data_IF_007856408922
#
_entry.id   IF_007856408922
#
_cell.length_a   1.000
_cell.length_b   1.000
_cell.length_c   1.000
_cell.angle_alpha   90.00
_cell.angle_beta   90.00
_cell.angle_gamma   90.00
#
_symmetry.space_group_name_H-M   'P 1'
#
loop_
_entity.id
_entity.type
_entity.pdbx_description
1 polymer ?
#
# COMPACT_ATOMS: atom_id res chain seq x y z
N UNK A 1 -41.55 -44.23 47.32
CA UNK A 1 -40.42 -44.64 46.30
C UNK A 1 -40.73 -43.83 45.48
N UNK A 2 -42.15 -43.19 44.94
CA UNK A 2 -42.38 -42.68 43.57
C UNK A 2 -42.53 -40.94 43.35
N UNK A 3 -42.40 -40.56 44.49
CA UNK A 3 -42.37 -39.37 44.48
C UNK A 3 -41.18 -38.42 44.04
N UNK A 4 -40.37 -39.20 44.73
CA UNK A 4 -38.55 -38.56 44.55
C UNK A 4 -38.19 -38.15 42.97
N UNK A 5 -38.94 -39.16 42.40
CA UNK A 5 -38.79 -39.58 40.59
C UNK A 5 -39.71 -38.30 39.80
N UNK A 6 -40.97 -37.84 40.41
CA UNK A 6 -41.36 -36.95 39.96
C UNK A 6 -41.01 -35.07 40.47
N UNK A 7 -40.11 -35.39 41.56
CA UNK A 7 -39.68 -34.01 41.42
C UNK A 7 -38.12 -33.95 40.78
N UNK A 8 -37.68 -34.82 40.59
CA UNK A 8 -36.26 -34.73 39.90
C UNK A 8 -36.53 -34.61 38.37
N UNK A 9 -37.68 -35.04 37.74
CA UNK A 9 -38.51 -34.79 36.51
C UNK A 9 -38.30 -33.51 36.17
N UNK A 10 -39.32 -32.98 37.45
CA UNK A 10 -39.91 -31.49 37.05
C UNK A 10 -38.86 -30.39 37.57
N UNK A 11 -37.33 -30.68 38.45
CA UNK A 11 -36.34 -30.41 38.46
C UNK A 11 -35.90 -30.06 36.87
N UNK A 12 -35.18 -31.16 36.25
CA UNK A 12 -34.65 -31.47 34.75
C UNK A 12 -35.60 -30.35 34.12
N UNK A 13 -36.74 -30.46 33.95
CA UNK A 13 -38.07 -29.64 32.71
C UNK A 13 -37.28 -28.32 33.36
N UNK A 14 -37.68 -27.90 34.02
CA UNK A 14 -37.79 -26.24 34.79
C UNK A 14 -35.88 -25.91 34.38
N UNK A 15 -35.23 -26.85 34.64
CA UNK A 15 -33.63 -26.43 34.32
C UNK A 15 -33.25 -25.88 33.11
N UNK A 16 -34.19 -27.40 32.29
CA UNK A 16 -33.99 -26.98 30.47
C UNK A 16 -35.10 -25.57 29.47
N UNK A 17 -35.75 -24.60 30.87
CA UNK A 17 -36.49 -23.70 30.09
C UNK A 17 -35.45 -22.67 30.31
N UNK A 18 -34.39 -22.39 31.02
CA UNK A 18 -33.57 -21.22 31.06
C UNK A 18 -32.33 -21.31 30.19
N UNK A 19 -32.25 -22.25 29.12
CA UNK A 19 -31.11 -22.22 27.94
C UNK A 19 -31.79 -21.60 26.56
N UNK A 20 -31.94 -20.20 26.50
CA UNK A 20 -31.87 -19.56 25.52
C UNK A 20 -32.14 -18.54 25.46
N UNK A 21 -31.48 -17.49 25.85
CA UNK A 21 -31.06 -15.94 25.65
C UNK A 21 -30.42 -16.04 24.73
N UNK A 22 -31.02 -15.88 23.09
CA UNK A 22 -30.48 -15.37 21.97
C UNK A 22 -29.65 -13.96 22.29
N UNK A 23 -28.51 -14.18 22.71
CA UNK A 23 -27.61 -12.68 22.73
C UNK A 23 -28.05 -12.22 21.44
N UNK A 24 -29.00 -11.44 21.16
CA UNK A 24 -29.01 -10.46 20.04
C UNK A 24 -27.83 -9.49 19.53
N UNK A 25 -26.95 -10.30 20.32
CA UNK A 25 -25.61 -9.21 19.50
C UNK A 25 -24.98 -9.74 17.99
N UNK A 26 -26.31 -9.58 17.14
CA UNK A 26 -26.04 -8.86 15.82
C UNK A 26 -25.30 -7.88 15.76
N UNK A 27 -23.77 -8.02 15.96
CA UNK A 27 -22.95 -6.97 15.57
C UNK A 27 -22.85 -6.06 14.14
N UNK A 28 -23.35 -5.34 14.62
CA UNK A 28 -24.15 -3.85 13.95
C UNK A 28 -22.62 -4.10 12.48
N UNK A 29 -23.48 -4.66 11.53
CA UNK A 29 -22.48 -4.15 10.15
C UNK A 29 -22.26 -3.49 9.75
N UNK A 30 -21.43 -2.45 10.10
CA UNK A 30 -20.98 -1.33 9.67
C UNK A 30 -20.98 -1.21 8.04
N UNK A 31 -21.51 -0.66 6.95
CA UNK A 31 -21.17 -0.47 5.97
C UNK A 31 -19.96 0.07 5.35
N UNK A 32 -18.95 -0.25 4.56
CA UNK A 32 -17.66 0.27 4.00
C UNK A 32 -18.62 1.55 3.75
N UNK A 33 -17.43 2.51 3.93
CA UNK A 33 -17.30 4.28 3.36
C UNK A 33 -17.62 4.00 2.05
N UNK A 34 -18.32 5.18 1.43
CA UNK A 34 -18.13 5.80 0.31
C UNK A 34 -17.28 6.09 -0.11
N UNK A 35 -16.72 5.36 -1.34
CA UNK A 35 -15.10 5.69 -2.01
C UNK A 35 -14.70 7.29 -2.31
N UNK A 36 -15.65 8.09 -2.81
CA UNK A 36 -15.37 9.23 -2.85
C UNK A 36 -15.01 10.35 -1.89
N UNK A 37 -15.78 9.87 -0.60
CA UNK A 37 -15.72 10.76 1.11
C UNK A 37 -14.67 10.13 1.16
N UNK A 38 -14.22 8.37 0.88
CA UNK A 38 -12.92 8.04 1.87
C UNK A 38 -11.57 8.71 1.03
N UNK A 39 -11.82 9.14 -0.03
CA UNK A 39 -10.89 9.51 -1.22
C UNK A 39 -10.38 11.03 -0.98
N UNK A 40 -11.45 11.70 -0.72
CA UNK A 40 -11.09 13.10 -0.09
C UNK A 40 -10.46 12.96 1.24
N UNK A 41 -10.67 12.41 2.22
CA UNK A 41 -9.94 12.03 3.17
C UNK A 41 -8.59 11.65 2.68
N UNK A 42 -8.43 10.88 1.99
CA UNK A 42 -6.81 10.15 1.48
C UNK A 42 -5.91 11.14 1.10
N UNK A 43 -7.18 12.09 0.00
CA UNK A 43 -6.16 12.94 -0.65
C UNK A 43 -5.31 14.09 0.05
N UNK A 44 -6.23 14.60 1.28
CA UNK A 44 -5.85 15.58 2.16
C UNK A 44 -4.39 15.34 2.69
N UNK A 45 -4.41 13.79 3.24
CA UNK A 45 -4.07 13.74 4.05
C UNK A 45 -2.44 13.00 3.16
N UNK A 46 -2.35 12.59 2.09
CA UNK A 46 -1.28 12.56 1.23
C UNK A 46 -0.93 13.94 1.11
N UNK A 47 -1.65 14.74 0.85
CA UNK A 47 -0.96 16.22 0.46
C UNK A 47 -0.28 17.02 1.44
N UNK A 48 -1.03 16.62 2.69
CA UNK A 48 -0.43 17.05 3.88
C UNK A 48 0.92 16.02 4.40
N UNK A 49 1.14 14.90 4.13
CA UNK A 49 2.21 14.46 3.94
C UNK A 49 3.85 14.91 3.29
N UNK A 50 3.08 15.27 1.66
CA UNK A 50 4.22 15.71 0.78
C UNK A 50 4.35 16.94 1.33
N UNK A 51 3.62 18.21 1.69
CA UNK A 51 3.70 19.32 2.38
C UNK A 51 4.69 19.25 3.68
N UNK A 52 4.85 18.36 4.41
CA UNK A 52 5.21 18.49 5.63
C UNK A 52 6.51 17.34 6.24
N UNK A 53 6.55 16.52 4.93
CA UNK A 53 7.51 15.78 5.07
C UNK A 53 8.77 16.11 3.86
N UNK A 54 10.16 15.93 4.32
CA UNK A 54 11.04 16.18 3.50
C UNK A 54 12.21 15.14 2.81
N UNK A 55 12.68 14.81 2.16
CA UNK A 55 13.92 13.83 1.40
C UNK A 55 15.55 14.36 2.69
N UNK A 56 15.05 13.35 3.64
CA UNK A 56 16.32 13.70 4.54
C UNK A 56 17.65 13.41 3.90
N UNK A 57 18.04 12.37 3.10
CA UNK A 57 19.14 11.78 2.55
C UNK A 57 18.75 10.68 1.68
N UNK A 58 19.10 10.45 0.27
CA UNK A 58 19.04 9.44 -0.63
C UNK A 58 20.37 8.72 -0.91
N UNK A 59 20.82 7.71 -0.49
CA UNK A 59 22.12 7.26 -0.63
C UNK A 59 22.47 6.65 -1.74
N UNK A 60 23.68 5.91 -2.25
CA UNK A 60 24.58 6.00 -3.71
C UNK A 60 23.36 4.97 -4.57
N UNK A 61 23.06 3.99 -3.52
CA UNK A 61 22.12 2.97 -4.08
C UNK A 61 20.26 3.24 -4.16
N UNK A 62 19.98 4.54 -3.64
CA UNK A 62 18.71 4.95 -4.00
C UNK A 62 18.04 4.82 -2.85
N UNK A 63 18.45 4.48 -1.81
CA UNK A 63 17.75 3.95 -0.40
C UNK A 63 17.29 5.52 -0.36
N UNK A 64 15.95 5.64 0.23
CA UNK A 64 15.22 7.00 0.62
C UNK A 64 14.94 7.29 2.16
N UNK A 65 15.64 8.43 2.49
CA UNK A 65 14.97 8.77 4.08
C UNK A 65 14.49 9.59 3.84
N UNK A 66 13.29 10.04 4.39
CA UNK A 66 11.38 11.06 4.31
C UNK A 66 11.57 11.15 6.18
N UNK A 67 11.58 12.17 6.19
CA UNK A 67 11.36 12.93 7.51
C UNK A 67 10.55 13.88 7.88
N UNK A 68 10.22 14.27 8.80
CA UNK A 68 8.60 15.13 8.96
C UNK A 68 9.77 16.62 9.09
N UNK A 69 9.17 17.35 8.44
CA UNK A 69 10.02 18.92 8.43
C UNK A 69 9.98 19.44 9.95
N UNK A 70 10.75 19.80 10.45
CA UNK A 70 10.72 20.21 12.15
C UNK A 70 9.90 22.16 12.81
N UNK A 71 9.35 21.71 13.33
CA UNK A 71 8.72 23.14 13.49
C UNK A 71 9.11 24.32 13.41
N UNK A 72 8.94 25.13 12.42
CA UNK A 72 10.18 26.49 11.79
C UNK A 72 11.43 25.84 10.62
N UNK A 73 11.34 24.65 10.52
CA UNK A 73 12.32 24.45 9.84
C UNK A 73 11.90 24.78 8.18
N UNK A 74 13.00 24.93 7.68
CA UNK A 74 12.95 25.48 6.15
C UNK A 74 13.31 24.58 5.18
N UNK A 75 13.86 22.97 5.32
CA UNK A 75 13.92 22.11 4.47
C UNK A 75 12.90 22.05 3.33
N UNK A 76 13.43 21.86 1.86
CA UNK A 76 12.21 21.71 1.07
C UNK A 76 11.38 20.29 0.94
N UNK A 77 10.16 20.93 1.04
CA UNK A 77 8.98 19.19 0.97
C UNK A 77 8.75 18.83 0.05
N UNK A 78 8.33 17.36 0.02
CA UNK A 78 8.44 16.51 -0.97
C UNK A 78 7.33 17.81 -2.31
N UNK A 79 6.17 18.05 -2.24
CA UNK A 79 5.73 18.74 -2.82
C UNK A 79 6.53 19.99 -3.46
N UNK A 80 7.23 20.71 -3.16
CA UNK A 80 8.06 21.42 -3.68
C UNK A 80 8.96 21.06 -4.96
N UNK A 81 8.53 19.54 -4.88
CA UNK A 81 9.27 18.74 -6.30
C UNK A 81 8.62 18.81 -7.43
N UNK A 82 7.17 19.11 -7.26
CA UNK A 82 5.70 18.80 -8.43
C UNK A 82 6.06 19.54 -9.31
N UNK A 83 6.13 18.88 -10.34
CA UNK A 83 6.68 19.17 -11.98
C UNK A 83 7.96 20.06 -12.31
N UNK A 84 8.97 19.16 -11.15
CA UNK A 84 10.46 19.62 -11.44
C UNK A 84 10.78 19.54 -12.65
N UNK A 85 11.60 20.42 -13.44
CA UNK A 85 12.37 19.97 -14.52
C UNK A 85 13.37 19.12 -14.25
N UNK A 86 14.63 18.93 -12.82
CA UNK A 86 14.80 18.36 -12.65
C UNK A 86 14.65 16.95 -11.66
N UNK A 87 15.48 15.91 -11.37
CA UNK A 87 15.08 15.13 -10.40
C UNK A 87 15.23 15.26 -8.76
N UNK A 88 14.68 14.97 -7.88
CA UNK A 88 13.39 14.78 -7.56
C UNK A 88 12.42 15.48 -8.61
N UNK A 89 11.64 14.55 -9.07
CA UNK A 89 10.54 15.17 -9.69
C UNK A 89 8.69 14.46 -8.56
N UNK A 90 8.10 14.89 -8.39
CA UNK A 90 7.26 14.84 -8.31
C UNK A 90 5.76 14.95 -9.34
N UNK A 91 5.62 13.68 -9.40
CA UNK A 91 4.23 13.54 -10.45
C UNK A 91 3.21 13.06 -10.20
N UNK A 92 2.05 13.21 -11.40
CA UNK A 92 0.83 12.60 -10.50
C UNK A 92 0.44 11.64 -11.46
N UNK A 93 -1.05 11.18 -11.76
CA UNK A 93 -1.67 10.81 -12.66
C UNK A 93 -2.80 10.23 -11.91
N UNK A 94 -3.74 10.37 -13.13
CA UNK A 94 -5.34 9.74 -12.74
C UNK A 94 -5.41 8.26 -12.97
N UNK A 95 -6.02 7.53 -12.05
CA UNK A 95 -6.12 6.61 -12.08
C UNK A 95 -8.05 6.40 -12.14
N UNK A 96 -8.77 5.61 -12.86
CA UNK A 96 -10.26 5.44 -12.90
C UNK A 96 -10.29 4.01 -12.52
N UNK A 97 -11.56 3.93 -11.28
CA UNK A 97 -11.56 2.91 -10.45
C UNK A 97 -13.37 3.41 -9.69
N UNK A 98 -13.67 2.63 -8.92
CA UNK A 98 -14.94 2.65 -8.09
C UNK A 98 -15.86 4.02 -8.51
N UNK A 99 -15.84 4.26 -9.80
CA UNK A 99 -16.73 4.98 -10.28
C UNK A 99 -16.30 6.46 -10.10
N UNK A 100 -14.51 6.65 -9.59
CA UNK A 100 -14.19 7.55 -8.96
C UNK A 100 -13.12 8.51 -10.24
N UNK A 101 -12.13 9.26 -9.86
CA UNK A 101 -10.72 9.80 -10.74
C UNK A 101 -9.85 10.01 -9.39
N UNK A 102 -8.80 9.08 -9.15
CA UNK A 102 -8.23 9.05 -8.04
C UNK A 102 -6.57 9.50 -8.59
N UNK A 103 -6.29 10.69 -7.89
CA UNK A 103 -4.56 11.27 -8.19
C UNK A 103 -4.43 10.21 -7.81
N UNK A 104 -3.16 9.40 -8.15
CA UNK A 104 -1.84 8.99 -7.87
C UNK A 104 -0.59 9.54 -7.14
N UNK A 105 -0.05 10.14 -6.69
CA UNK A 105 1.09 11.21 -6.62
C UNK A 105 2.26 10.03 -6.92
N UNK A 106 3.32 10.02 -7.31
CA UNK A 106 4.61 9.80 -7.47
C UNK A 106 6.19 10.47 -7.23
N UNK A 107 7.16 10.22 -6.80
CA UNK A 107 7.94 10.72 -6.93
C UNK A 107 9.15 9.90 -7.65
N UNK A 108 9.74 10.86 -8.50
CA UNK A 108 10.74 9.95 -9.36
C UNK A 108 12.21 10.11 -8.87
N UNK A 109 13.01 9.45 -8.27
CA UNK A 109 14.35 9.47 -8.01
C UNK A 109 15.37 9.50 -9.13
N UNK A 110 15.13 8.04 -9.65
CA UNK A 110 15.41 7.68 -10.74
C UNK A 110 14.85 6.85 -11.94
N UNK A 111 14.58 6.91 -12.78
CA UNK A 111 13.66 6.64 -13.84
C UNK A 111 13.77 5.53 -14.38
N UNK A 112 15.45 4.99 -14.34
CA UNK A 112 16.17 3.54 -14.69
C UNK A 112 16.33 3.79 -16.11
N UNK A 113 16.91 2.78 -16.63
CA UNK A 113 17.96 2.94 -18.24
C UNK A 113 17.40 1.69 -19.47
N UNK A 114 16.14 0.10 -18.25
CA UNK A 114 15.87 -1.03 -19.23
C UNK A 114 14.91 -0.35 -19.21
N UNK A 115 14.10 -1.41 -19.62
CA UNK A 115 12.49 -1.70 -19.62
C UNK A 115 11.09 -1.31 -18.76
N UNK A 116 9.93 -0.62 -18.91
CA UNK A 116 9.34 -0.04 -18.39
C UNK A 116 8.53 -1.62 -18.01
N UNK A 117 7.92 -2.12 -16.73
CA UNK A 117 6.66 -3.01 -17.05
C UNK A 117 5.50 -2.48 -17.53
N UNK A 118 4.49 -3.75 -17.74
CA UNK A 118 3.41 -3.26 -17.98
C UNK A 118 2.39 -3.78 -16.79
N UNK A 119 0.90 -3.56 -16.42
CA UNK A 119 0.64 -3.83 -14.90
C UNK A 119 0.34 -5.31 -14.80
N UNK A 120 0.35 -6.13 -16.41
CA UNK A 120 0.20 -7.42 -16.55
C UNK A 120 1.54 -8.20 -16.10
N UNK A 121 2.81 -7.81 -15.79
CA UNK A 121 4.11 -8.09 -15.79
C UNK A 121 3.78 -8.42 -14.13
N UNK A 122 5.45 -9.46 -14.06
CA UNK A 122 6.26 -9.88 -12.57
C UNK A 122 7.36 -8.56 -12.95
N UNK A 123 7.24 -8.12 -11.38
CA UNK A 123 8.37 -7.24 -11.12
C UNK A 123 9.38 -7.67 -9.95
N UNK A 124 10.67 -7.77 -9.78
CA UNK A 124 11.50 -7.72 -8.70
C UNK A 124 12.07 -6.29 -8.92
N UNK A 125 11.75 -6.06 -7.37
CA UNK A 125 11.47 -4.75 -6.25
C UNK A 125 11.87 -5.01 -4.79
N UNK A 126 12.45 -3.95 -3.97
CA UNK A 126 12.98 -3.66 -3.13
C UNK A 126 11.90 -2.92 -2.87
N UNK A 127 11.52 -2.22 -1.64
CA UNK A 127 10.67 -1.43 -0.82
C UNK A 127 10.33 -1.56 0.90
N UNK A 128 10.14 -0.32 1.21
CA UNK A 128 9.47 -0.17 2.54
C UNK A 128 8.57 0.51 2.38
N UNK A 129 7.50 -0.13 2.81
CA UNK A 129 5.92 0.75 3.25
C UNK A 129 5.91 1.46 4.52
N UNK A 130 4.92 2.11 4.36
CA UNK A 130 4.27 3.05 5.45
C UNK A 130 3.29 3.32 5.49
N UNK A 131 2.24 3.15 6.22
CA UNK A 131 0.75 3.79 6.65
C UNK A 131 0.64 5.16 6.95
N UNK A 132 0.23 5.83 6.95
CA UNK A 132 -0.37 7.23 6.77
C UNK A 132 -1.50 7.24 7.90
N UNK A 133 -1.31 7.82 9.40
CA UNK A 133 -2.79 7.78 10.02
C UNK A 133 -2.61 8.99 10.71
N UNK A 134 -4.06 9.67 10.83
CA UNK A 134 -4.37 10.74 11.92
C UNK A 134 -5.27 10.10 13.00
N UNK A 135 -4.67 10.49 14.50
CA UNK A 135 -5.41 10.15 15.60
C UNK A 135 -5.34 11.39 16.05
N UNK A 136 -6.58 11.56 16.36
CA UNK A 136 -7.08 12.90 17.30
C UNK A 136 -7.48 12.25 19.08
N UNK A 137 -6.34 12.48 20.05
CA UNK A 137 -6.54 11.91 21.52
C UNK A 137 -6.82 13.38 22.07
N UNK A 138 -7.40 13.19 23.38
CA UNK A 138 -7.76 14.50 24.19
C UNK A 138 -7.34 16.19 23.47
N UNK A 139 -8.16 16.15 22.32
CA UNK A 139 -8.47 17.01 21.45
C UNK A 139 -6.51 17.69 20.85
N UNK A 140 -5.66 17.05 20.98
CA UNK A 140 -4.59 16.97 19.80
C UNK A 140 -4.81 16.17 19.05
N UNK A 141 -4.35 16.74 17.80
CA UNK A 141 -4.25 15.89 16.28
C UNK A 141 -3.11 15.76 15.61
N UNK A 142 -2.35 13.96 15.84
CA UNK A 142 -1.23 13.95 15.16
C UNK A 142 -1.73 13.21 14.52
N UNK A 143 -0.51 13.54 13.02
CA UNK A 143 -0.17 13.01 11.84
C UNK A 143 0.94 11.94 11.77
N UNK A 144 0.85 10.83 11.51
CA UNK A 144 2.10 10.24 11.58
C UNK A 144 2.41 9.20 10.13
N UNK A 145 3.51 8.74 9.52
CA UNK A 145 3.55 7.56 9.20
C UNK A 145 4.29 6.50 10.13
N UNK A 146 3.73 5.55 9.70
CA UNK A 146 4.20 4.66 10.21
C UNK A 146 5.06 3.15 9.51
N UNK A 147 5.96 2.54 9.73
CA UNK A 147 6.46 1.86 8.82
C UNK A 147 6.05 0.40 9.01
N UNK A 148 5.19 -0.76 8.15
CA UNK A 148 4.67 -1.77 8.45
C UNK A 148 5.63 -3.06 7.67
N UNK A 149 6.58 -2.77 6.57
CA UNK A 149 6.78 -3.68 5.95
C UNK A 149 8.45 -2.87 5.16
N UNK A 150 9.29 -3.89 5.20
CA UNK A 150 10.73 -3.65 4.47
C UNK A 150 10.91 -4.69 3.61
N UNK A 151 11.36 -4.85 2.50
CA UNK A 151 12.01 -5.92 1.49
C UNK A 151 13.52 -5.01 1.18
N UNK A 152 14.31 -5.53 1.72
CA UNK A 152 15.60 -4.91 1.37
C UNK A 152 16.33 -5.92 0.37
N UNK A 153 16.31 -6.87 0.57
CA UNK A 153 17.01 -7.81 -0.42
C UNK A 153 15.86 -9.10 -1.06
N UNK A 154 15.07 -8.26 -2.24
CA UNK A 154 14.30 -9.30 -2.68
C UNK A 154 14.79 -10.52 -3.74
N UNK A 155 14.05 -11.78 -3.09
CA UNK A 155 13.78 -13.24 -3.92
C UNK A 155 13.06 -13.93 -4.54
N UNK A 156 12.27 -13.54 -4.79
CA UNK A 156 11.15 -13.40 -5.87
C UNK A 156 10.67 -12.27 -6.54
N UNK A 157 9.85 -12.62 -7.96
CA UNK A 157 9.36 -11.43 -8.59
C UNK A 157 7.72 -11.90 -8.07
N UNK A 158 7.25 -10.58 -7.77
CA UNK A 158 5.94 -10.86 -7.55
C UNK A 158 4.59 -9.89 -8.75
N UNK A 159 3.71 -11.03 -9.67
CA UNK A 159 3.02 -10.48 -10.29
C UNK A 159 2.20 -8.99 -10.21
N UNK A 160 2.28 -7.96 -10.83
CA UNK A 160 1.24 -7.03 -10.68
C UNK A 160 0.18 -6.99 -10.66
N UNK A 161 -0.28 -8.14 -11.13
CA UNK A 161 -1.64 -8.44 -11.00
C UNK A 161 -2.37 -8.79 -9.76
N UNK A 162 -1.61 -9.54 -9.05
CA UNK A 162 -1.68 -9.96 -8.08
C UNK A 162 -1.33 -8.93 -6.73
N UNK A 163 -1.20 -7.66 -6.99
CA UNK A 163 -0.75 -6.83 -5.93
C UNK A 163 -1.77 -5.84 -5.87
N UNK A 164 -1.95 -4.83 -4.80
CA UNK A 164 -2.58 -3.55 -4.57
C UNK A 164 -2.67 -2.81 -6.18
N UNK A 165 -3.72 -2.54 -6.49
CA UNK A 165 -4.34 -1.41 -7.50
C UNK A 165 -2.94 -0.87 -7.57
N UNK A 166 -2.63 0.39 -6.66
CA UNK A 166 -1.52 1.45 -7.04
C UNK A 166 -0.06 1.04 -7.17
N UNK A 167 0.09 0.04 -7.13
CA UNK A 167 1.58 -0.88 -7.62
C UNK A 167 1.40 -1.28 -9.40
N UNK A 168 0.25 -1.95 -9.73
CA UNK A 168 -0.04 -1.71 -11.15
C UNK A 168 0.22 -0.37 -11.54
N UNK A 169 -0.38 0.47 -10.87
CA UNK A 169 -0.45 1.96 -11.46
C UNK A 169 0.98 2.24 -11.45
N UNK A 170 1.46 1.88 -10.55
CA UNK A 170 3.05 3.28 -10.24
C UNK A 170 4.28 2.35 -11.06
N UNK A 171 4.41 1.31 -11.14
CA UNK A 171 5.59 0.45 -11.90
C UNK A 171 5.90 0.81 -12.85
N UNK A 172 4.92 1.11 -13.79
CA UNK A 172 4.73 1.46 -15.20
C UNK A 172 5.64 2.72 -15.89
N UNK A 173 5.28 3.50 -14.55
CA UNK A 173 6.18 4.87 -14.63
C UNK A 173 7.40 4.78 -14.44
N UNK A 174 8.39 3.24 -14.41
CA UNK A 174 9.49 3.46 -14.41
C UNK A 174 10.01 2.42 -15.22
N UNK A 175 11.54 2.42 -15.08
CA UNK A 175 12.37 1.10 -15.54
C UNK A 175 13.58 0.95 -14.95
N UNK A 176 13.43 -0.51 -15.66
CA UNK A 176 15.07 -1.36 -14.69
C UNK A 176 15.97 -0.56 -15.00
N UNK A 177 17.43 -1.79 -14.50
CA UNK A 177 18.81 -1.01 -14.98
C UNK A 177 19.17 -2.15 -15.57
N UNK A 178 20.53 -2.37 -15.17
CA UNK A 178 20.95 -3.20 -16.04
C UNK A 178 21.92 -4.26 -14.96
N UNK A 179 22.27 -5.28 -14.95
CA UNK A 179 22.53 -6.44 -14.11
C UNK A 179 23.91 -7.31 -14.36
N UNK A 180 24.80 -7.65 -13.14
CA UNK A 180 25.95 -8.25 -13.35
C UNK A 180 26.11 -9.58 -12.25
N UNK A 181 26.15 -10.64 -12.80
CA UNK A 181 26.91 -11.19 -12.01
C UNK A 181 27.83 -11.25 -11.07
N UNK A 182 28.22 -11.73 -9.64
CA UNK A 182 29.25 -11.34 -9.25
C UNK A 182 30.40 -13.23 -9.26
N UNK A 183 31.30 -12.80 -8.66
CA UNK A 183 32.44 -14.18 -8.62
C UNK A 183 31.81 -15.12 -7.21
N UNK A 184 30.84 -14.31 -6.45
CA UNK A 184 29.94 -15.06 -5.20
C UNK A 184 28.92 -15.63 -5.47
N UNK A 185 27.99 -15.44 -6.53
CA UNK A 185 27.23 -15.80 -6.88
C UNK A 185 25.78 -14.56 -6.52
N UNK A 186 26.17 -13.61 -6.02
CA UNK A 186 25.29 -12.94 -6.33
C UNK A 186 25.06 -11.60 -7.08
N UNK A 187 24.34 -11.03 -7.44
CA UNK A 187 23.75 -10.32 -8.00
C UNK A 187 23.71 -9.08 -8.07
N UNK A 188 24.58 -7.84 -9.00
CA UNK A 188 24.48 -6.29 -8.48
C UNK A 188 23.72 -5.65 -9.75
N UNK A 189 22.84 -4.82 -9.36
CA UNK A 189 21.52 -4.17 -9.86
C UNK A 189 22.63 -2.65 -9.65
N UNK A 190 22.21 -1.90 -11.26
CA UNK A 190 22.93 -0.39 -11.58
C UNK A 190 22.02 -0.06 -12.49
N UNK A 191 21.83 1.30 -12.31
CA UNK A 191 20.85 2.33 -13.14
C UNK A 191 18.87 1.76 -12.73
N UNK A 192 18.77 1.36 -11.86
CA UNK A 192 17.48 0.79 -11.90
C UNK A 192 16.71 1.80 -11.85
N UNK A 193 15.42 1.87 -11.72
CA UNK A 193 14.32 3.02 -11.74
C UNK A 193 14.11 2.96 -10.26
N UNK A 194 13.83 4.05 -9.27
CA UNK A 194 13.51 4.32 -8.04
C UNK A 194 12.62 5.32 -7.91
N UNK A 195 11.78 5.34 -6.51
CA UNK A 195 11.00 6.00 -6.63
C UNK A 195 10.13 5.64 -5.36
N UNK A 196 8.76 6.44 -5.11
CA UNK A 196 8.01 6.70 -3.94
C UNK A 196 6.58 7.06 -4.35
N UNK A 197 6.13 5.97 -3.95
CA UNK A 197 4.26 6.02 -4.38
C UNK A 197 3.37 6.72 -3.13
N UNK A 198 2.51 7.44 -3.62
CA UNK A 198 1.62 7.37 -2.15
C UNK A 198 0.15 7.53 -2.75
N UNK A 199 -0.36 6.06 -1.83
CA UNK A 199 -1.50 5.58 -2.59
C UNK A 199 -2.90 6.20 -1.75
N UNK A 200 -3.39 6.48 -2.35
CA UNK A 200 -4.95 6.31 -1.40
C UNK A 200 -5.30 5.54 -1.29
N UNK A 201 -6.13 4.96 0.20
CA UNK A 201 -6.59 3.82 0.44
C UNK A 201 -7.20 3.08 -0.29
N UNK A 202 -8.17 3.49 -1.46
CA UNK A 202 -9.12 2.50 -2.45
C UNK A 202 -7.85 2.26 -3.51
N UNK A 203 -6.73 2.41 -3.61
CA UNK A 203 -5.96 2.24 -4.58
C UNK A 203 -4.86 0.60 -3.79
N UNK A 204 -5.52 0.75 -2.61
CA UNK A 204 -4.45 -0.02 -1.44
C UNK A 204 -4.94 -1.23 -0.77
N UNK A 205 -5.65 -1.35 0.01
CA UNK A 205 -6.54 -1.91 1.80
C UNK A 205 -7.62 -1.88 1.57
N UNK A 206 -8.39 -0.56 1.96
CA UNK A 206 -9.46 0.70 1.75
C UNK A 206 -9.82 -0.27 3.00
N UNK A 207 -11.27 -0.86 3.16
CA UNK A 207 -11.58 -1.16 4.11
C UNK A 207 -11.51 -2.40 5.00
N UNK A 208 -10.63 -3.26 4.02
CA UNK A 208 -10.34 -4.24 4.91
C UNK A 208 -9.17 -3.98 5.76
N UNK A 209 -7.64 -3.31 5.28
CA UNK A 209 -6.60 -3.44 6.12
C UNK A 209 -5.88 -4.37 5.74
N UNK A 210 -4.49 -4.46 6.07
CA UNK A 210 -3.74 -5.94 6.01
C UNK A 210 -2.96 -5.62 7.18
N UNK A 211 -3.21 -7.01 7.45
CA UNK A 211 -1.61 -7.40 9.18
C UNK A 211 -1.54 -6.23 10.03
N UNK A 212 -1.17 -5.38 9.60
CA UNK A 212 -0.47 -4.14 11.15
C UNK A 212 -1.31 -2.49 10.51
N UNK A 213 -1.66 -2.73 8.95
CA UNK A 213 -2.11 -1.97 7.86
C UNK A 213 -3.40 -1.31 8.26
N UNK A 214 -3.72 -0.74 9.27
CA UNK A 214 -4.86 -0.04 9.86
C UNK A 214 -6.20 0.13 8.11
N UNK A 215 -7.94 -0.38 8.18
CA UNK A 215 -8.50 0.09 7.66
C UNK A 215 -8.63 1.92 7.17
N UNK A 216 -8.42 2.08 5.64
CA UNK A 216 -8.67 3.16 5.50
C UNK A 216 -7.32 4.14 5.48
N UNK A 217 -6.41 3.04 5.76
CA UNK A 217 -5.03 3.99 5.47
C UNK A 217 -4.74 4.38 4.32
N UNK A 218 -3.81 5.39 3.56
CA UNK A 218 -3.36 5.51 2.58
C UNK A 218 -1.80 5.28 3.04
N UNK A 219 -0.62 4.86 1.95
CA UNK A 219 0.15 4.50 0.84
C UNK A 219 1.35 4.90 1.04
N UNK A 220 1.90 4.66 1.80
CA UNK A 220 3.54 5.72 1.09
C UNK A 220 4.71 3.88 0.76
N UNK A 221 5.23 3.79 -0.41
CA UNK A 221 6.56 2.81 -0.68
C UNK A 221 7.03 3.41 -1.51
N UNK A 222 8.37 3.38 -0.58
CA UNK A 222 9.43 4.35 -1.64
C UNK A 222 9.91 2.38 -1.79
N UNK A 223 10.50 2.63 -3.21
CA UNK A 223 11.34 1.19 -4.19
C UNK A 223 11.53 1.10 -4.78
N UNK A 224 12.64 0.30 -5.29
CA UNK A 224 13.41 -0.08 -6.41
C UNK A 224 13.17 -1.00 -7.24
N UNK A 225 13.31 -0.62 -8.67
CA UNK A 225 12.65 -2.01 -9.46
C UNK A 225 13.83 -2.06 -10.15
N UNK A 226 14.28 -3.21 -10.24
CA UNK A 226 15.57 -4.21 -10.66
C UNK A 226 15.06 -5.08 -11.77
N UNK A 227 14.33 -6.15 -11.84
CA UNK A 227 13.81 -6.47 -13.37
C UNK A 227 11.86 -6.82 -13.13
N UNK A 228 12.33 -6.98 -14.67
CA UNK A 228 10.74 -7.60 -14.83
C UNK A 228 10.78 -8.68 -15.49
N UNK A 229 9.52 -9.68 -15.59
CA UNK A 229 9.31 -10.77 -16.39
C UNK A 229 8.25 -10.63 -17.06
N UNK A 230 8.30 -10.81 -18.34
CA UNK A 230 6.79 -10.67 -18.88
C UNK A 230 5.85 -11.93 -18.91
N UNK A 231 4.76 -12.11 -18.68
CA UNK A 231 4.32 -12.92 -18.02
C UNK A 231 2.81 -13.30 -19.25
N UNK A 232 2.60 -14.85 -19.19
CA UNK A 232 1.70 -15.67 -20.62
C UNK A 232 0.63 -16.30 -19.54
N UNK A 233 0.29 -15.70 -18.56
CA UNK A 233 -0.90 -16.40 -18.05
C UNK A 233 -1.72 -18.00 -18.76
N UNK A 234 -1.77 -18.01 -19.88
CA UNK A 234 -2.98 -18.75 -19.67
C UNK A 234 -2.23 -20.14 -20.82
N UNK A 235 -0.75 -19.49 -21.23
CA UNK A 235 0.16 -20.30 -22.00
C UNK A 235 0.12 -20.75 -23.34
N UNK A 236 -0.83 -19.79 -24.24
CA UNK A 236 -0.86 -19.50 -25.48
C UNK A 236 0.01 -19.72 -26.70
N UNK A 237 1.12 -18.37 -25.98
CA UNK A 237 2.29 -17.92 -26.58
C UNK A 237 2.16 -16.62 -26.86
N UNK A 238 1.23 -15.62 -26.48
CA UNK A 238 1.01 -14.29 -26.67
C UNK A 238 1.25 -14.20 -25.09
N UNK A 239 1.79 -12.38 -24.90
CA UNK A 239 2.21 -12.05 -23.31
C UNK A 239 1.14 -11.34 -22.81
N UNK A 240 0.49 -11.61 -21.24
CA UNK A 240 -0.35 -11.15 -20.71
C UNK A 240 -0.48 -9.21 -21.36
N UNK A 241 0.00 -8.78 -21.38
CA UNK A 241 0.79 -7.08 -22.04
C UNK A 241 0.09 -7.03 -23.36
N UNK A 242 0.13 -7.90 -24.02
CA UNK A 242 -0.03 -7.52 -25.76
C UNK A 242 -1.63 -8.25 -25.41
N UNK A 243 -2.42 -9.00 -24.88
CA UNK A 243 -3.80 -9.41 -24.77
C UNK A 243 -4.86 -7.82 -23.96
N UNK A 244 -5.50 -7.80 -24.70
CA UNK A 244 -6.56 -6.78 -23.80
C UNK A 244 -7.27 -7.93 -22.64
N UNK A 245 -6.38 -7.36 -21.53
CA UNK A 245 -7.01 -8.01 -19.89
C UNK A 245 -8.07 -7.00 -19.74
#
# INVERSE_FOLDING_TARGET
>A
MNKFKYYFILLITTVSLFSCSKDNNTAEIVPPRDYAVQYATDLNDIEEYLKTYYIEDVSPDVDTKITKIPTGGTQPSIFSYLNSPTFPKLLSREVKLHDITYKLYYLVLREGIGASPSNADAVLAAYKGDYLSRKTEASVTTFSATQFEEVKYPQQMFSLLSTITGWGETFPEFKTGTYSANTDGTVSYSDFGAGVMFLPSGLGYYNSGSASIPAYAPLVFSFKLYEISRLDSDGDGILNYQEDI
#
